data_IF_231183623356
#
_entry.id   IF_231183623356
#
_cell.length_a   1.000
_cell.length_b   1.000
_cell.length_c   1.000
_cell.angle_alpha   90.00
_cell.angle_beta   90.00
_cell.angle_gamma   90.00
#
_symmetry.space_group_name_H-M   'P 1'
#
loop_
_entity.id
_entity.type
_entity.pdbx_description
1 polymer ?
#
# COMPACT_ATOMS: atom_id res chain seq x y z
N UNK A 1 -9.60 -7.57 32.04
CA UNK A 1 -8.44 -6.95 31.03
C UNK A 1 -8.50 -7.32 30.15
N UNK A 2 -8.33 -6.74 28.84
CA UNK A 2 -7.98 -6.73 27.51
C UNK A 2 -6.97 -7.98 27.20
N UNK A 3 -6.85 -8.32 26.18
CA UNK A 3 -6.04 -9.21 25.51
C UNK A 3 -4.49 -8.59 25.37
N UNK A 4 -3.27 -8.07 26.02
CA UNK A 4 -2.59 -7.46 25.93
C UNK A 4 -1.96 -7.23 24.15
N UNK A 5 -2.01 -8.31 23.79
CA UNK A 5 -1.41 -8.15 22.16
C UNK A 5 -2.04 -7.30 21.56
N UNK A 6 -2.89 -6.98 22.05
CA UNK A 6 -4.33 -5.91 20.85
C UNK A 6 -4.81 -4.81 21.15
N UNK A 7 -4.86 -4.97 22.91
CA UNK A 7 -5.81 -4.14 23.36
C UNK A 7 -4.86 -2.49 23.48
N UNK A 8 -4.32 -1.84 23.39
CA UNK A 8 -3.99 -0.82 23.81
C UNK A 8 -2.85 -0.23 22.83
N UNK A 9 -3.11 1.16 22.31
CA UNK A 9 -2.01 1.80 21.01
C UNK A 9 -1.26 1.32 22.14
N UNK A 10 0.36 1.43 21.83
CA UNK A 10 1.93 1.84 22.57
C UNK A 10 1.43 3.40 22.71
N UNK A 11 1.65 3.97 23.87
CA UNK A 11 2.05 5.28 23.85
C UNK A 11 3.15 6.11 23.88
N UNK A 12 4.22 5.11 22.83
CA UNK A 12 5.48 5.42 22.57
C UNK A 12 6.27 5.52 21.36
N UNK A 13 6.65 6.11 20.68
CA UNK A 13 7.44 5.80 19.33
C UNK A 13 7.79 4.47 19.23
N UNK A 14 7.92 4.10 17.67
CA UNK A 14 8.47 2.83 17.51
C UNK A 14 9.05 2.79 16.64
N UNK A 15 10.37 2.36 16.28
CA UNK A 15 11.34 2.13 14.97
C UNK A 15 10.85 0.54 15.00
N UNK A 16 10.47 0.23 13.54
CA UNK A 16 10.49 -1.17 12.75
C UNK A 16 11.51 -1.37 11.78
N UNK A 17 12.73 -2.16 12.51
CA UNK A 17 13.75 -2.61 11.60
C UNK A 17 13.30 -3.21 10.49
N UNK A 18 14.46 -3.19 9.29
CA UNK A 18 13.81 -4.20 7.93
C UNK A 18 13.41 -5.85 8.72
N UNK A 19 14.31 -6.61 9.42
CA UNK A 19 13.63 -7.88 10.15
C UNK A 19 12.79 -7.87 10.39
N UNK A 20 12.27 -6.84 10.93
CA UNK A 20 10.88 -6.93 11.71
C UNK A 20 9.52 -6.84 10.67
N UNK A 21 9.74 -5.95 9.49
CA UNK A 21 8.74 -5.70 8.27
C UNK A 21 7.89 -7.32 8.48
N UNK A 22 6.68 -7.24 7.97
CA UNK A 22 5.41 -7.93 7.75
C UNK A 22 5.16 -8.20 6.35
N UNK A 23 5.54 -9.13 5.51
CA UNK A 23 4.76 -9.55 4.57
C UNK A 23 3.31 -9.30 4.48
N UNK A 24 3.24 -8.27 2.99
CA UNK A 24 1.74 -7.66 2.85
C UNK A 24 1.64 -7.65 1.48
N UNK A 25 2.18 -8.89 0.94
CA UNK A 25 2.05 -9.13 -0.99
C UNK A 25 0.92 -9.74 -1.05
N UNK A 26 0.26 -8.95 -2.16
CA UNK A 26 -0.60 -9.68 -2.93
C UNK A 26 -1.24 -8.76 -4.19
N UNK A 27 -2.01 -9.42 -4.55
CA UNK A 27 -2.41 -9.01 -5.96
C UNK A 27 -1.32 -8.48 -6.88
N UNK A 28 -0.40 -9.31 -7.03
CA UNK A 28 0.49 -9.05 -8.09
C UNK A 28 1.47 -8.33 -7.65
N UNK A 29 1.45 -7.68 -6.14
CA UNK A 29 2.77 -6.91 -6.01
C UNK A 29 3.46 -7.54 -4.55
N UNK A 30 4.27 -6.99 -5.16
CA UNK A 30 5.13 -7.45 -3.42
C UNK A 30 5.44 -5.94 -2.64
N UNK A 31 5.04 -6.75 -1.52
CA UNK A 31 4.65 -5.63 0.01
C UNK A 31 4.91 -5.78 1.42
N UNK A 32 6.03 -4.73 1.78
CA UNK A 32 6.19 -5.31 3.30
C UNK A 32 6.03 -4.47 4.21
N UNK A 33 4.96 -4.99 5.28
CA UNK A 33 4.36 -3.26 6.06
C UNK A 33 5.51 -3.43 7.22
N UNK A 34 5.87 -1.83 7.41
CA UNK A 34 6.44 -1.42 8.32
C UNK A 34 6.19 -1.13 9.80
N UNK A 35 4.83 -0.54 9.47
CA UNK A 35 4.13 0.11 10.38
C UNK A 35 2.68 -0.33 10.27
N UNK A 36 2.05 -1.07 11.27
CA UNK A 36 0.78 -1.50 10.81
C UNK A 36 0.94 -1.97 12.54
N UNK A 37 -0.93 -2.64 12.90
CA UNK A 37 -1.22 -2.43 14.35
C UNK A 37 0.01 -3.58 14.79
N UNK A 38 0.04 -4.63 14.09
CA UNK A 38 0.89 -5.60 14.71
C UNK A 38 2.39 -5.44 14.74
N UNK A 39 2.78 -4.75 14.16
CA UNK A 39 4.36 -4.38 14.07
C UNK A 39 4.10 -3.13 15.31
N UNK A 40 3.75 -2.09 15.33
CA UNK A 40 3.75 -0.90 15.80
C UNK A 40 2.86 -0.55 16.83
N UNK A 41 1.60 -1.26 16.99
CA UNK A 41 0.34 -0.94 17.77
C UNK A 41 -0.20 0.36 17.26
N UNK A 42 -0.08 0.18 15.66
CA UNK A 42 -0.68 1.71 15.62
C UNK A 42 -2.46 1.43 15.53
N UNK A 43 -2.95 2.48 15.67
CA UNK A 43 -4.40 2.62 15.86
C UNK A 43 -5.42 3.01 14.71
N UNK A 44 -4.76 4.09 13.50
CA UNK A 44 -5.20 4.53 13.06
C UNK A 44 -4.60 4.63 11.69
N UNK A 45 -3.23 4.33 11.30
CA UNK A 45 -2.67 4.10 10.12
C UNK A 45 -1.70 2.93 9.51
N UNK A 46 -1.52 2.59 8.40
CA UNK A 46 -0.43 1.35 8.40
C UNK A 46 0.84 2.06 6.91
N UNK A 47 2.10 1.62 7.13
CA UNK A 47 2.40 2.10 6.02
C UNK A 47 3.69 0.88 5.40
N UNK A 48 3.82 0.77 4.00
CA UNK A 48 4.88 -0.30 3.33
C UNK A 48 5.87 0.18 2.35
N UNK A 49 6.44 -0.21 2.07
CA UNK A 49 6.81 -0.50 1.07
C UNK A 49 6.34 -1.51 -0.09
N UNK A 50 6.66 -0.99 -1.50
CA UNK A 50 5.86 -2.06 -2.65
C UNK A 50 7.16 -2.11 -3.40
N UNK A 51 7.05 -2.72 -4.63
CA UNK A 51 7.48 -3.66 -5.78
C UNK A 51 6.54 -3.83 -6.90
N UNK A 52 6.28 -3.43 -8.24
CA UNK A 52 5.67 -3.41 -8.79
C UNK A 52 6.98 -4.07 -9.91
N UNK A 53 7.12 -5.36 -9.68
CA UNK A 53 7.65 -5.89 -10.77
C UNK A 53 8.04 -5.20 -12.52
N UNK A 54 9.12 -5.31 -13.13
CA UNK A 54 9.33 -5.04 -14.67
C UNK A 54 8.05 -6.21 -15.58
N UNK A 55 6.99 -5.43 -16.19
CA UNK A 55 6.02 -6.02 -16.75
C UNK A 55 4.43 -6.65 -15.87
N UNK A 56 4.80 -6.01 -14.64
CA UNK A 56 3.87 -6.83 -13.64
C UNK A 56 2.36 -5.53 -13.94
N UNK A 57 1.81 -6.11 -13.16
CA UNK A 57 0.28 -4.96 -12.98
C UNK A 57 -0.47 -5.82 -11.48
N UNK A 58 -1.06 -4.91 -11.19
CA UNK A 58 -1.82 -5.57 -9.76
C UNK A 58 -3.29 -5.83 -9.96
N UNK A 59 -3.96 -6.86 -9.83
CA UNK A 59 -5.11 -6.83 -9.81
C UNK A 59 -6.32 -5.65 -9.48
N UNK A 60 -7.37 -5.52 -10.08
CA UNK A 60 -8.05 -4.40 -9.67
C UNK A 60 -8.68 -4.60 -8.16
N UNK A 61 -8.82 -3.81 -7.80
CA UNK A 61 -9.31 -4.05 -6.22
C UNK A 61 -9.63 -2.56 -5.72
N UNK A 62 -10.69 -2.36 -4.47
CA UNK A 62 -10.16 -0.87 -3.75
C UNK A 62 -10.06 -1.36 -2.10
N UNK A 63 -9.98 -0.33 -1.26
CA UNK A 63 -9.69 -0.50 0.18
C UNK A 63 -11.27 0.29 0.34
N UNK A 64 -11.85 -0.03 1.74
CA UNK A 64 -12.28 0.46 2.27
C UNK A 64 -11.67 2.45 3.46
N UNK A 65 -10.62 2.67 2.84
CA UNK A 65 -9.94 3.67 3.68
C UNK A 65 -8.80 4.12 2.38
N UNK A 66 -8.40 5.29 2.62
CA UNK A 66 -7.73 6.43 1.64
C UNK A 66 -6.21 6.14 1.92
N UNK A 67 -5.66 5.91 0.72
CA UNK A 67 -4.36 5.18 0.45
C UNK A 67 -3.33 6.84 -0.30
N UNK A 68 -2.16 7.07 0.52
CA UNK A 68 -0.98 7.89 -0.36
C UNK A 68 -0.13 6.93 -0.81
N UNK A 69 0.21 7.62 -2.20
CA UNK A 69 1.37 6.35 -2.69
C UNK A 69 2.37 7.69 -3.07
N UNK A 70 3.75 7.21 -3.02
CA UNK A 70 5.01 7.88 -3.87
C UNK A 70 5.98 7.32 -4.28
N UNK A 71 5.94 7.39 -5.34
CA UNK A 71 6.98 6.40 -6.05
C UNK A 71 8.59 7.05 -5.67
N UNK A 72 9.59 5.82 -5.51
CA UNK A 72 10.54 6.18 -4.96
C UNK A 72 11.51 5.81 -6.78
N UNK A 73 10.95 4.64 -7.41
CA UNK A 73 12.07 4.25 -8.93
C UNK A 73 10.90 3.72 -9.45
N UNK A 74 11.69 3.67 -10.99
CA UNK A 74 10.63 3.03 -11.65
C UNK A 74 9.69 4.23 -12.39
N UNK A 75 8.57 3.66 -13.18
CA UNK A 75 7.42 4.36 -13.75
C UNK A 75 6.01 4.03 -13.71
N UNK A 76 5.36 4.03 -13.08
CA UNK A 76 4.02 3.33 -13.10
C UNK A 76 2.98 4.08 -13.52
N UNK A 77 1.49 3.01 -14.49
CA UNK A 77 0.22 3.69 -14.50
C UNK A 77 -0.49 3.31 -13.58
N UNK A 78 -1.56 3.96 -12.77
CA UNK A 78 -2.09 4.11 -11.64
C UNK A 78 -3.87 4.12 -12.81
N UNK A 79 -4.40 3.24 -12.59
CA UNK A 79 -5.52 2.59 -13.63
C UNK A 79 -6.73 3.24 -12.33
N UNK A 80 -7.68 3.68 -12.88
CA UNK A 80 -9.09 4.15 -12.03
C UNK A 80 -10.05 3.70 -12.58
N UNK A 81 -11.47 2.99 -11.85
CA UNK A 81 -12.49 2.76 -12.51
C UNK A 81 -13.23 1.34 -12.74
N UNK A 82 -14.24 1.02 -12.93
CA UNK A 82 -14.38 -0.52 -13.22
C UNK A 82 -13.97 -1.00 -13.96
N UNK A 83 -13.81 -0.41 -15.17
CA UNK A 83 -13.35 -0.63 -16.60
C UNK A 83 -12.15 0.09 -16.90
N UNK A 84 -11.44 0.77 -16.23
CA UNK A 84 -10.25 1.76 -16.15
C UNK A 84 -9.95 2.65 -17.29
N UNK A 85 -11.57 3.45 -16.26
CA UNK A 85 -11.68 4.59 -17.47
C UNK A 85 -11.18 5.61 -17.67
N UNK A 86 -10.27 6.00 -16.10
CA UNK A 86 -8.95 6.83 -16.24
C UNK A 86 -7.97 6.26 -15.70
N UNK A 87 -6.60 7.48 -16.07
CA UNK A 87 -5.17 6.53 -15.79
C UNK A 87 -4.28 7.85 -15.76
N UNK A 88 -3.26 7.73 -15.00
CA UNK A 88 -2.67 8.85 -13.95
C UNK A 88 -0.74 8.19 -14.31
N UNK A 89 0.21 8.75 -15.07
CA UNK A 89 1.36 8.15 -14.54
C UNK A 89 1.75 8.91 -13.69
N UNK A 90 2.89 7.99 -13.09
CA UNK A 90 3.57 8.47 -12.04
C UNK A 90 5.10 8.06 -12.16
N UNK A 91 5.89 9.08 -12.08
CA UNK A 91 7.47 9.20 -12.03
C UNK A 91 8.20 9.30 -10.50
N UNK A 92 9.38 8.42 -10.30
CA UNK A 92 9.91 9.25 -9.10
C UNK A 92 9.75 10.85 -8.90
N UNK A 93 9.27 10.29 -7.24
CA UNK A 93 8.65 11.83 -6.32
C UNK A 93 7.34 12.30 -6.32
N UNK A 94 6.94 11.64 -7.63
CA UNK A 94 5.59 11.94 -7.35
C UNK A 94 4.34 11.27 -6.56
N UNK A 95 3.23 11.81 -5.95
CA UNK A 95 2.43 11.63 -4.68
C UNK A 95 1.31 11.25 -5.46
N UNK A 96 0.51 10.26 -5.44
CA UNK A 96 -0.56 9.85 -5.62
C UNK A 96 -1.63 9.63 -4.52
N UNK A 97 -3.01 10.28 -4.66
CA UNK A 97 -3.94 9.97 -3.80
C UNK A 97 -4.69 8.83 -4.00
N UNK A 98 -5.26 8.24 -3.31
CA UNK A 98 -6.80 7.05 -3.64
C UNK A 98 -7.60 7.24 -2.57
N UNK A 99 -8.64 7.51 -3.05
CA UNK A 99 -10.23 7.68 -2.22
C UNK A 99 -10.50 6.45 -1.45
N UNK A 100 -11.05 6.36 -0.38
CA UNK A 100 -11.95 4.95 -0.19
C UNK A 100 -12.54 4.75 -1.44
N UNK A 101 -12.91 3.24 -1.21
CA UNK A 101 -13.64 2.77 -2.27
C UNK A 101 -13.55 3.11 -4.05
N UNK A 102 -12.52 3.48 -4.08
CA UNK A 102 -12.54 3.80 -5.37
C UNK A 102 -11.95 2.35 -6.28
N UNK A 103 -12.45 1.55 -6.83
CA UNK A 103 -11.44 0.54 -7.83
C UNK A 103 -10.48 1.11 -9.02
N UNK A 104 -9.16 0.23 -8.45
CA UNK A 104 -8.02 0.65 -8.92
C UNK A 104 -6.89 -0.54 -9.29
N UNK A 105 -6.35 -0.40 -9.99
CA UNK A 105 -5.03 -1.28 -10.55
C UNK A 105 -3.70 -0.09 -10.70
N UNK A 106 -2.37 -0.93 -10.65
CA UNK A 106 -0.99 -0.31 -11.03
C UNK A 106 -0.96 -0.78 -12.06
N UNK A 107 0.01 -0.66 -12.70
CA UNK A 107 1.09 -0.61 -13.97
C UNK A 107 2.32 -0.56 -13.93
N UNK A 108 3.53 -1.17 -14.44
CA UNK A 108 4.21 -1.10 -14.17
C UNK A 108 4.48 -0.77 -15.96
N UNK A 109 4.84 0.43 -16.17
CA UNK A 109 5.31 0.74 -17.60
C UNK A 109 6.51 1.18 -18.21
N UNK A 110 7.29 0.74 -17.36
CA UNK A 110 9.16 0.69 -17.70
C UNK A 110 9.71 -0.55 -17.46
N UNK A 111 10.79 -0.65 -17.71
CA UNK A 111 11.44 -1.86 -18.14
C UNK A 111 12.50 -2.26 -16.78
N UNK A 112 11.98 -1.17 -15.77
CA UNK A 112 12.82 -1.91 -14.10
C UNK A 112 11.85 -1.69 -13.07
N UNK A 113 12.23 -2.37 -12.08
CA UNK A 113 11.43 -2.39 -11.23
C UNK A 113 10.22 -1.01 -10.66
N UNK A 114 9.27 -1.14 -10.35
CA UNK A 114 8.64 -0.01 -9.60
C UNK A 114 8.90 -0.05 -8.16
N UNK A 115 9.64 0.72 -7.32
CA UNK A 115 9.76 1.11 -5.55
C UNK A 115 8.73 1.61 -4.93
N UNK A 116 8.05 1.86 -4.17
CA UNK A 116 6.79 2.97 -3.87
C UNK A 116 7.19 2.42 -2.42
N UNK A 117 6.51 3.64 -1.54
CA UNK A 117 6.27 3.88 -0.08
C UNK A 117 4.28 4.04 -0.23
N UNK A 118 3.54 3.33 0.63
CA UNK A 118 2.55 3.94 1.02
C UNK A 118 1.77 3.98 1.80
N UNK A 119 0.89 5.26 2.57
CA UNK A 119 0.42 5.07 3.83
C UNK A 119 -0.93 5.02 3.83
N UNK A 120 -1.60 4.52 4.57
CA UNK A 120 -3.18 3.74 4.62
C UNK A 120 -4.21 3.99 5.94
N UNK A 121 -4.87 5.30 5.79
CA UNK A 121 -5.48 5.38 7.17
C UNK A 121 -6.18 4.11 7.70
N UNK A 122 -5.71 3.11 7.96
CA UNK A 122 -5.91 1.82 8.58
C UNK A 122 -4.73 0.93 9.10
N UNK A 123 -4.93 0.45 10.21
CA UNK A 123 -3.68 -0.15 11.06
C UNK A 123 -3.44 -1.55 10.36
N UNK A 124 -4.48 -2.01 9.05
CA UNK A 124 -4.26 -3.34 8.80
C UNK A 124 -4.69 -3.26 7.43
N UNK A 125 -4.05 -4.19 6.62
CA UNK A 125 -4.58 -4.15 5.10
C UNK A 125 -5.43 -4.60 4.92
N UNK A 126 -6.90 -4.32 4.11
CA UNK A 126 -7.88 -4.70 3.53
C UNK A 126 -8.19 -4.38 2.31
N UNK A 127 -8.04 -5.47 1.45
CA UNK A 127 -8.70 -5.53 0.23
C UNK A 127 -9.65 -6.05 -0.26
N UNK A 128 -10.47 -5.10 -0.81
CA UNK A 128 -12.03 -5.70 -1.75
C UNK A 128 -11.35 -5.98 -3.05
N UNK A 129 -11.66 -7.03 -3.30
CA UNK A 129 -11.25 -7.99 -4.94
C UNK A 129 -12.75 -7.05 -5.61
N UNK A 130 -12.17 -6.85 -7.12
CA UNK A 130 -12.91 -6.21 -7.93
C UNK A 130 -13.06 -7.01 -9.33
N UNK A 131 -14.19 -7.55 -9.59
CA UNK A 131 -14.31 -8.02 -11.10
C UNK A 131 -14.35 -7.26 -12.01
#
# INVERSE_FOLDING_TARGET
MTDSSQSAPPTRYRVVHPPDRQDGSGQGVIREFGISRSSAGSSHLSMAYGVVPAGATSTRHSHPFETAVSVISGRARAYFGLNDEESVDMEPGDFLYIPADLPHRTANIGDTPVQYVLARAAPEDIVIPVE
#
